data_IF_504431280628
#
_entry.id   IF_504431280628
#
_cell.length_a   1.000
_cell.length_b   1.000
_cell.length_c   1.000
_cell.angle_alpha   90.00
_cell.angle_beta   90.00
_cell.angle_gamma   90.00
#
_symmetry.space_group_name_H-M   'P 1'
#
loop_
_entity.id
_entity.type
_entity.pdbx_description
1 polymer ?
#
# COMPACT_ATOMS: atom_id res chain seq x y z
N UNK A 1 -24.30 -4.52 9.77
CA UNK A 1 -23.93 -2.83 9.68
C UNK A 1 -24.53 -1.78 10.69
N UNK A 2 -25.98 -2.44 10.98
CA UNK A 2 -26.39 -1.68 11.95
C UNK A 2 -26.06 -1.47 13.48
N UNK A 3 -25.51 -2.66 13.49
CA UNK A 3 -25.05 -2.86 15.66
C UNK A 3 -23.79 -2.38 15.42
N UNK A 4 -22.90 -1.94 14.25
CA UNK A 4 -21.26 -1.57 14.80
C UNK A 4 -21.71 0.03 14.48
N UNK A 5 -22.87 0.60 13.79
CA UNK A 5 -22.59 1.71 13.62
C UNK A 5 -23.08 2.42 15.37
N UNK A 6 -23.99 1.11 15.76
CA UNK A 6 -24.63 1.79 17.14
C UNK A 6 -23.69 1.86 18.41
N UNK A 7 -22.44 0.47 17.95
CA UNK A 7 -21.37 0.66 18.71
C UNK A 7 -20.76 1.90 18.60
N UNK A 8 -20.43 2.69 17.25
CA UNK A 8 -19.33 3.58 17.22
C UNK A 8 -20.52 4.82 18.04
N UNK A 9 -21.59 4.97 17.79
CA UNK A 9 -22.11 6.42 17.82
C UNK A 9 -22.19 6.11 19.89
N UNK A 10 -21.80 4.85 20.35
CA UNK A 10 -21.79 4.81 22.12
C UNK A 10 -20.23 5.24 22.54
N UNK A 11 -18.91 3.97 21.50
CA UNK A 11 -18.15 4.64 22.15
C UNK A 11 -17.17 5.46 20.19
N UNK A 12 -17.27 6.45 20.02
CA UNK A 12 -16.57 7.02 19.07
C UNK A 12 -15.24 6.67 18.90
N UNK A 13 -14.78 6.07 19.96
CA UNK A 13 -13.06 6.21 19.71
C UNK A 13 -12.80 4.51 19.66
N UNK A 14 -13.90 3.40 19.70
CA UNK A 14 -13.86 2.29 19.58
C UNK A 14 -12.62 1.75 17.97
N UNK A 15 -11.62 1.20 18.49
CA UNK A 15 -10.72 1.33 17.03
C UNK A 15 -10.88 0.33 16.20
N UNK A 16 -11.32 -1.20 16.45
CA UNK A 16 -11.69 -2.13 15.88
C UNK A 16 -12.79 -1.82 14.70
N UNK A 17 -13.79 -1.01 15.56
CA UNK A 17 -15.59 -0.45 15.28
C UNK A 17 -14.94 0.27 13.85
N UNK A 18 -13.81 1.37 14.39
CA UNK A 18 -13.35 2.46 13.10
C UNK A 18 -12.76 1.97 11.90
N UNK A 19 -12.07 0.27 12.37
CA UNK A 19 -11.57 -0.03 11.08
C UNK A 19 -12.31 -0.80 10.29
N UNK A 20 -13.22 -1.16 11.10
CA UNK A 20 -14.41 -2.03 10.11
C UNK A 20 -14.99 -1.28 9.54
N UNK A 21 -15.89 -0.26 9.90
CA UNK A 21 -16.69 0.97 9.03
C UNK A 21 -15.82 1.09 7.71
N UNK A 22 -14.62 1.98 8.03
CA UNK A 22 -13.78 2.12 7.36
C UNK A 22 -13.83 0.93 5.69
N UNK A 23 -13.72 0.04 6.27
CA UNK A 23 -13.87 -1.36 5.25
C UNK A 23 -14.97 -1.67 4.85
N UNK A 24 -16.14 -1.01 5.49
CA UNK A 24 -17.54 -0.79 4.84
C UNK A 24 -17.60 0.19 3.79
N UNK A 25 -17.27 1.34 3.94
CA UNK A 25 -17.41 2.72 3.01
C UNK A 25 -16.54 2.79 2.07
N UNK A 26 -15.42 1.55 2.24
CA UNK A 26 -14.17 1.17 1.03
C UNK A 26 -14.67 0.11 0.21
N UNK A 27 -15.76 -0.47 0.26
CA UNK A 27 -16.36 -1.73 -0.22
C UNK A 27 -17.65 -0.93 -1.00
N UNK A 28 -18.23 0.28 -0.26
CA UNK A 28 -19.11 0.76 -1.13
C UNK A 28 -18.69 1.96 -2.20
N UNK A 29 -17.56 1.88 -2.32
CA UNK A 29 -16.74 3.06 -3.40
C UNK A 29 -16.14 4.36 -2.90
N UNK A 30 -16.69 4.68 -1.03
CA UNK A 30 -16.46 5.97 -0.54
C UNK A 30 -15.02 6.02 0.33
N UNK A 31 -13.92 6.22 -0.69
CA UNK A 31 -12.57 5.82 -0.22
C UNK A 31 -12.41 7.58 1.04
N UNK A 32 -12.97 8.51 0.74
CA UNK A 32 -12.48 9.72 1.80
C UNK A 32 -13.16 9.28 2.83
N UNK A 33 -14.21 8.76 2.99
CA UNK A 33 -14.75 8.10 4.19
C UNK A 33 -13.97 7.27 5.18
N UNK A 34 -13.64 6.16 4.22
CA UNK A 34 -13.11 5.16 4.75
C UNK A 34 -11.84 5.49 5.07
N UNK A 35 -11.07 6.68 4.68
CA UNK A 35 -9.47 6.79 5.13
C UNK A 35 -9.71 7.81 6.02
N UNK A 36 -10.86 8.76 6.65
CA UNK A 36 -11.40 9.14 7.73
C UNK A 36 -11.32 8.42 8.80
N UNK A 37 -11.91 7.21 8.66
CA UNK A 37 -12.16 5.99 9.62
C UNK A 37 -10.81 5.84 10.18
N UNK A 38 -9.39 5.68 9.51
CA UNK A 38 -8.84 5.16 9.70
C UNK A 38 -7.74 6.21 10.53
N UNK A 39 -7.98 7.25 9.72
CA UNK A 39 -7.60 8.67 10.70
C UNK A 39 -8.06 8.87 12.39
N UNK A 40 -9.23 8.65 12.50
CA UNK A 40 -9.68 8.60 14.14
C UNK A 40 -9.10 7.84 14.33
N UNK A 41 -9.00 6.29 13.68
CA UNK A 41 -8.38 5.43 15.02
C UNK A 41 -7.32 5.70 15.30
N UNK A 42 -6.07 6.35 14.03
CA UNK A 42 -4.61 6.72 14.43
C UNK A 42 -5.06 7.63 15.44
N UNK A 43 -5.72 8.66 15.26
CA UNK A 43 -5.86 9.79 16.29
C UNK A 43 -6.20 9.34 17.85
N UNK A 44 -7.16 8.35 17.78
CA UNK A 44 -7.56 7.46 18.93
C UNK A 44 -6.26 6.60 19.83
N UNK A 45 -5.16 5.98 18.94
CA UNK A 45 -4.30 5.20 19.41
C UNK A 45 -2.86 6.69 20.13
N UNK A 46 -2.80 7.92 18.90
CA UNK A 46 -1.92 8.76 19.54
C UNK A 46 -2.76 9.80 21.07
N UNK A 47 -3.80 9.69 21.28
CA UNK A 47 -4.26 9.98 22.63
C UNK A 47 -3.89 9.04 23.68
N UNK A 48 -3.69 7.78 23.37
CA UNK A 48 -3.51 6.77 24.51
C UNK A 48 -1.91 6.31 24.62
N UNK A 49 -1.14 7.23 24.16
CA UNK A 49 0.37 6.99 23.81
C UNK A 49 1.22 7.38 24.93
N UNK A 50 1.90 6.92 25.64
CA UNK A 50 2.62 6.67 26.99
C UNK A 50 3.38 8.14 26.61
N UNK A 51 3.87 9.13 27.31
CA UNK A 51 4.09 10.21 27.25
C UNK A 51 5.92 10.21 26.48
N UNK A 52 6.27 9.30 26.97
CA UNK A 52 8.06 8.59 26.52
C UNK A 52 8.21 7.82 25.15
N UNK A 53 6.87 7.26 24.87
CA UNK A 53 6.49 6.79 23.34
C UNK A 53 6.74 7.98 22.44
N UNK A 54 8.03 8.09 21.67
CA UNK A 54 8.39 9.04 20.90
C UNK A 54 8.43 8.66 19.28
N UNK A 55 7.44 8.55 18.46
CA UNK A 55 6.60 8.63 17.53
C UNK A 55 8.38 8.99 16.21
N UNK A 56 8.52 10.07 16.21
CA UNK A 56 9.78 10.87 16.00
C UNK A 56 11.47 10.40 15.70
N UNK A 57 11.15 9.88 16.82
CA UNK A 57 12.60 9.22 17.10
C UNK A 57 13.14 7.95 16.74
N UNK A 58 11.86 7.20 16.04
CA UNK A 58 11.88 5.69 15.79
C UNK A 58 12.71 4.93 17.00
N UNK A 59 12.84 4.53 18.04
CA UNK A 59 13.20 4.25 19.04
C UNK A 59 11.98 3.14 20.07
N UNK A 60 10.76 3.71 19.44
CA UNK A 60 9.64 3.27 20.01
C UNK A 60 9.20 1.78 19.57
N UNK A 61 9.90 0.78 20.21
CA UNK A 61 9.48 -0.99 19.40
C UNK A 61 8.01 -1.34 19.85
N UNK A 62 7.82 -2.05 19.06
CA UNK A 62 6.00 -2.41 19.42
C UNK A 62 6.00 -4.33 19.06
N UNK A 63 5.63 -5.14 19.75
CA UNK A 63 5.48 -6.10 19.55
C UNK A 63 4.09 -6.78 18.62
N UNK A 64 4.42 -7.05 17.64
CA UNK A 64 3.07 -7.82 17.10
C UNK A 64 2.50 -9.15 17.41
N UNK A 65 3.01 -10.08 18.89
CA UNK A 65 2.68 -11.01 18.93
C UNK A 65 1.58 -10.47 19.88
N UNK A 66 1.79 -9.47 20.10
CA UNK A 66 0.49 -8.89 21.04
C UNK A 66 -0.75 -8.61 20.67
N UNK A 67 -1.63 -9.76 20.56
CA UNK A 67 -2.93 -9.01 19.55
C UNK A 67 -3.82 -7.26 19.76
N UNK A 68 -3.55 -6.83 20.98
CA UNK A 68 -3.71 -5.22 20.79
C UNK A 68 -2.42 -4.32 20.19
N UNK A 69 -1.84 -4.52 20.05
CA UNK A 69 -0.67 -3.88 19.19
C UNK A 69 -0.76 -3.96 17.56
N UNK A 70 -1.53 -5.03 17.13
CA UNK A 70 -1.94 -5.70 15.74
C UNK A 70 -2.66 -4.52 15.13
N UNK A 71 -3.90 -4.00 16.14
CA UNK A 71 -4.58 -2.85 15.76
C UNK A 71 -3.93 -1.86 14.57
N UNK A 72 -2.73 -1.13 15.73
CA UNK A 72 -2.07 -0.24 15.71
C UNK A 72 -1.35 -0.13 14.22
N UNK A 73 -0.38 -1.64 13.77
CA UNK A 73 0.35 -1.68 12.85
C UNK A 73 -0.80 -2.23 11.95
N UNK A 74 -1.63 -2.60 11.50
CA UNK A 74 -2.97 -2.55 10.75
C UNK A 74 -3.49 -1.23 10.30
N UNK A 75 -3.82 0.17 11.37
CA UNK A 75 -4.26 1.36 11.15
C UNK A 75 -3.42 2.03 10.59
N UNK A 76 -1.74 1.93 10.79
CA UNK A 76 -0.40 2.29 9.78
C UNK A 76 -0.59 1.76 8.58
N UNK A 77 -0.95 1.19 8.33
CA UNK A 77 -0.52 0.14 7.18
C UNK A 77 -2.09 0.33 5.79
N UNK A 78 -2.92 0.69 6.59
CA UNK A 78 -4.21 0.86 5.44
C UNK A 78 -4.16 2.63 5.32
N UNK A 79 -3.49 3.34 6.55
CA UNK A 79 -3.68 4.43 6.04
C UNK A 79 -2.33 5.12 5.36
N UNK A 80 -0.91 4.25 4.98
CA UNK A 80 -0.09 4.24 4.39
C UNK A 80 -0.81 4.21 2.81
N UNK A 81 -1.52 2.92 2.50
CA UNK A 81 -2.35 2.91 1.72
C UNK A 81 -3.02 4.08 0.76
N UNK A 82 -4.27 4.37 1.99
CA UNK A 82 -4.72 5.43 1.33
C UNK A 82 -3.85 6.92 1.09
N UNK A 83 -2.76 7.33 1.77
CA UNK A 83 -1.93 8.26 1.21
C UNK A 83 -1.43 8.33 0.00
N UNK A 84 -1.14 6.68 -0.48
CA UNK A 84 -0.61 6.53 -1.53
C UNK A 84 -1.26 6.68 -2.97
N UNK A 85 -2.73 6.15 -2.35
CA UNK A 85 -3.42 6.39 -3.40
C UNK A 85 -4.19 7.75 -4.16
N UNK A 86 -4.18 8.73 -2.23
CA UNK A 86 -4.05 10.29 -2.76
C UNK A 86 -2.92 10.99 -3.86
N UNK A 87 -1.57 10.09 -3.64
CA UNK A 87 -0.44 10.62 -4.17
C UNK A 87 0.29 11.35 -3.80
N UNK A 88 0.37 11.43 -1.78
CA UNK A 88 0.59 11.68 -0.94
C UNK A 88 1.77 10.99 -0.41
N UNK A 89 2.95 11.04 -1.41
CA UNK A 89 4.35 10.02 -1.15
C UNK A 89 5.27 9.95 -0.44
N UNK A 90 5.36 11.18 -0.42
CA UNK A 90 6.15 12.07 0.88
C UNK A 90 5.63 11.04 2.17
N UNK A 91 4.40 11.67 2.90
CA UNK A 91 4.08 11.29 4.09
C UNK A 91 3.48 9.45 4.18
N UNK A 92 3.36 9.18 2.91
CA UNK A 92 3.18 7.92 3.07
C UNK A 92 4.38 6.93 3.27
N UNK A 93 5.72 7.63 2.76
CA UNK A 93 7.09 6.76 2.95
C UNK A 93 7.84 7.26 3.84
N UNK A 94 7.18 8.29 5.16
CA UNK A 94 7.99 8.78 6.51
C UNK A 94 6.92 7.55 7.17
N UNK A 95 5.55 7.19 6.86
CA UNK A 95 4.60 6.29 7.69
C UNK A 95 4.86 5.07 7.71
N UNK A 96 5.29 5.04 6.48
CA UNK A 96 6.32 3.36 6.13
C UNK A 96 7.61 3.16 6.67
N UNK A 97 8.42 3.85 7.10
CA UNK A 97 9.63 4.20 7.99
C UNK A 97 9.11 3.99 9.73
N UNK A 98 8.27 4.82 9.59
CA UNK A 98 7.50 4.63 11.06
C UNK A 98 6.70 2.94 11.08
N UNK A 99 5.96 2.71 10.50
CA UNK A 99 5.61 1.32 10.59
C UNK A 99 6.84 0.37 11.03
N UNK A 100 7.54 0.85 9.73
CA UNK A 100 9.33 -0.24 9.97
C UNK A 100 9.88 -0.52 11.45
N UNK A 101 10.01 0.91 12.06
CA UNK A 101 10.32 0.99 13.42
C UNK A 101 9.68 0.94 14.08
N UNK A 102 8.46 0.24 14.39
CA UNK A 102 7.88 -0.14 15.59
C UNK A 102 8.67 -2.05 15.64
N UNK A 103 8.69 -2.58 14.47
CA UNK A 103 9.51 -4.01 14.57
C UNK A 103 10.80 -4.08 13.40
N UNK A 104 11.81 -3.79 13.58
CA UNK A 104 12.84 -3.84 12.27
C UNK A 104 13.49 -4.84 11.60
N UNK A 105 13.09 -6.25 12.85
CA UNK A 105 14.08 -7.24 12.33
C UNK A 105 12.83 -7.92 11.94
N UNK A 106 11.69 -8.20 12.49
CA UNK A 106 10.41 -9.19 12.19
C UNK A 106 9.98 -8.87 10.75
N UNK A 107 9.75 -7.29 10.76
CA UNK A 107 8.97 -7.37 9.76
C UNK A 107 7.52 -7.06 9.31
N UNK A 108 6.72 -7.67 10.11
CA UNK A 108 5.49 -8.38 9.95
C UNK A 108 4.64 -7.97 8.92
N UNK A 109 4.55 -7.24 8.68
CA UNK A 109 3.14 -6.61 7.42
C UNK A 109 4.18 -6.22 6.44
N UNK A 110 5.84 -6.91 6.31
CA UNK A 110 6.81 -7.08 4.98
C UNK A 110 7.31 -5.68 4.23
N UNK A 111 7.28 -4.49 5.22
CA UNK A 111 7.27 -2.79 4.77
C UNK A 111 8.90 -3.21 3.54
N UNK A 112 9.81 -3.95 4.10
CA UNK A 112 10.62 -3.87 3.29
C UNK A 112 10.35 -4.34 1.80
N UNK A 113 9.20 -4.83 1.29
CA UNK A 113 8.63 -4.93 -0.05
C UNK A 113 8.43 -3.71 -0.89
N UNK A 114 7.55 -2.87 0.39
CA UNK A 114 7.28 -1.31 -0.65
C UNK A 114 7.71 -0.39 -0.04
N UNK A 115 8.65 -0.30 0.63
CA UNK A 115 9.61 0.79 1.05
C UNK A 115 10.24 1.76 0.01
N UNK A 116 10.76 0.85 -0.80
CA UNK A 116 12.06 1.30 -1.97
C UNK A 116 10.77 2.09 -2.71
N UNK A 117 9.61 1.45 -3.10
CA UNK A 117 8.75 2.07 -4.37
C UNK A 117 8.63 3.22 -3.95
N UNK A 118 8.27 3.63 -2.23
CA UNK A 118 7.38 4.64 -1.66
C UNK A 118 8.11 5.90 -1.57
N UNK A 119 9.72 5.24 -1.68
CA UNK A 119 10.87 6.19 -1.46
C UNK A 119 11.33 6.87 -2.68
N UNK A 120 10.90 5.96 -3.75
CA UNK A 120 11.61 6.46 -5.34
C UNK A 120 10.48 7.45 -5.75
N UNK A 121 8.84 7.03 -5.48
CA UNK A 121 8.22 7.97 -5.74
C UNK A 121 7.67 9.06 -4.91
N UNK A 122 8.65 9.03 -3.78
CA UNK A 122 8.70 10.35 -2.74
C UNK A 122 10.09 11.05 -3.31
N UNK A 123 11.09 10.51 -4.36
CA UNK A 123 12.26 11.24 -4.62
C UNK A 123 13.17 11.31 -3.87
N UNK A 124 12.96 10.77 -2.50
CA UNK A 124 13.79 10.06 -1.28
C UNK A 124 15.42 9.15 -2.03
N UNK A 125 15.81 9.09 -3.02
CA UNK A 125 16.82 8.80 -3.73
C UNK A 125 18.07 8.71 -2.73
N UNK A 126 18.56 9.97 -2.78
CA UNK A 126 20.22 9.01 -1.37
C UNK A 126 19.27 8.18 -0.60
N UNK A 127 18.38 8.44 0.22
CA UNK A 127 17.84 7.46 1.35
C UNK A 127 17.86 6.12 1.12
N UNK A 128 17.20 5.73 -0.18
CA UNK A 128 16.84 4.73 -0.63
C UNK A 128 18.33 3.60 -0.42
N UNK A 129 19.47 4.67 -1.47
CA UNK A 129 20.40 4.38 -1.95
C UNK A 129 21.53 3.67 -0.15
N UNK A 130 20.90 4.62 0.43
CA UNK A 130 22.01 4.73 2.00
C UNK A 130 20.89 3.27 2.66
N UNK A 131 19.75 3.11 2.44
CA UNK A 131 19.73 2.55 3.00
C UNK A 131 19.53 0.91 2.84
N UNK A 132 19.43 1.00 1.15
CA UNK A 132 19.88 -0.10 0.92
C UNK A 132 21.32 -1.00 1.14
N UNK A 133 22.10 0.12 1.62
CA UNK A 133 23.63 -0.52 2.07
C UNK A 133 24.03 -0.66 3.43
N UNK A 134 23.30 0.15 4.38
CA UNK A 134 23.17 0.40 5.69
C UNK A 134 22.50 -0.51 6.20
N UNK A 135 21.32 -1.05 5.96
CA UNK A 135 20.63 -1.91 6.55
C UNK A 135 21.16 -3.35 7.09
N UNK A 136 21.44 -3.22 8.55
CA UNK A 136 21.98 -4.53 9.75
C UNK A 136 20.72 -5.68 9.32
N UNK A 137 19.78 -5.78 9.73
CA UNK A 137 18.78 -6.67 9.64
C UNK A 137 19.03 -8.36 8.57
N UNK A 138 18.50 -7.26 7.25
CA UNK A 138 18.59 -8.24 6.02
C UNK A 138 19.52 -7.70 5.09
N UNK A 139 19.90 -8.53 4.41
CA UNK A 139 20.99 -8.17 3.48
C UNK A 139 19.87 -7.60 2.02
N UNK A 140 19.73 -6.00 1.83
CA UNK A 140 18.77 -5.90 1.21
C UNK A 140 18.56 -5.46 -0.51
N UNK A 141 20.16 -5.52 -0.46
CA UNK A 141 20.72 -5.86 -2.19
C UNK A 141 20.61 -7.17 -2.76
N UNK A 142 19.82 -8.27 -2.00
CA UNK A 142 19.73 -9.49 -2.48
C UNK A 142 18.45 -9.53 -2.78
N UNK A 143 17.90 -8.59 -2.46
CA UNK A 143 16.11 -8.44 -2.90
C UNK A 143 15.58 -8.32 -3.78
N UNK A 144 14.45 -8.45 -4.71
CA UNK A 144 15.11 -8.63 -6.21
C UNK A 144 14.07 -7.06 -6.46
N UNK A 145 13.04 -6.69 -5.10
CA UNK A 145 12.94 -5.46 -5.19
C UNK A 145 14.06 -3.89 -5.21
N UNK A 146 15.19 -4.21 -4.10
CA UNK A 146 16.22 -3.19 -3.82
C UNK A 146 17.42 -3.48 -5.01
N UNK A 147 17.36 -4.41 -5.89
CA UNK A 147 18.10 -4.62 -6.74
C UNK A 147 18.13 -3.84 -7.87
N UNK A 148 16.68 -3.85 -8.54
CA UNK A 148 16.47 -2.46 -9.25
C UNK A 148 16.06 -1.85 -9.12
N UNK A 149 15.82 -0.92 -8.04
CA UNK A 149 15.30 0.42 -6.66
C UNK A 149 16.01 1.21 -6.93
N UNK A 150 17.44 -0.25 -6.00
CA UNK A 150 18.48 1.12 -5.90
C UNK A 150 19.16 1.40 -7.20
N UNK A 151 19.29 0.70 -8.18
CA UNK A 151 19.39 1.08 -9.42
C UNK A 151 18.68 2.51 -10.02
N UNK A 152 17.57 2.16 -10.40
CA UNK A 152 16.73 3.64 -10.74
C UNK A 152 16.72 4.87 -9.64
N UNK A 153 17.12 4.19 -8.12
CA UNK A 153 17.26 5.69 -7.40
C UNK A 153 18.77 6.23 -8.04
N UNK A 154 19.95 5.92 -8.50
CA UNK A 154 20.84 5.99 -8.52
C UNK A 154 20.83 7.09 -10.26
N UNK A 155 20.04 5.92 -11.12
CA UNK A 155 19.69 6.41 -12.55
C UNK A 155 18.98 8.13 -11.98
N UNK A 156 18.08 8.00 -10.91
CA UNK A 156 17.37 9.37 -11.01
C UNK A 156 18.53 10.84 -10.35
N UNK A 157 18.98 10.34 -9.54
CA UNK A 157 20.12 10.97 -8.70
C UNK A 157 21.00 12.04 -10.17
N UNK A 158 21.75 10.59 -10.80
CA UNK A 158 22.61 11.15 -11.50
C UNK A 158 21.64 11.94 -13.19
N UNK A 159 20.52 11.95 -13.17
CA UNK A 159 19.71 12.92 -14.24
C UNK A 159 19.28 13.92 -13.81
N UNK A 160 19.56 13.96 -12.37
CA UNK A 160 19.26 15.30 -11.63
C UNK A 160 20.71 16.51 -11.80
N UNK A 161 21.71 15.27 -11.72
CA UNK A 161 23.03 16.22 -11.53
C UNK A 161 23.33 16.52 -12.86
N UNK A 162 23.86 17.85 -13.50
CA UNK A 162 24.12 17.95 -14.91
C UNK A 162 25.28 17.83 -15.11
N UNK A 163 26.22 17.10 -14.21
CA UNK A 163 27.36 16.69 -14.00
C UNK A 163 28.11 15.15 -14.44
N UNK A 164 26.66 14.35 -13.92
CA UNK A 164 26.80 12.86 -14.34
C UNK A 164 25.98 12.46 -16.03
N UNK A 165 27.08 12.39 -16.81
CA UNK A 165 26.28 12.72 -18.33
C UNK A 165 26.12 10.89 -18.50
N UNK A 166 27.29 10.30 -18.27
CA UNK A 166 27.37 8.63 -18.85
C UNK A 166 27.08 7.95 -18.26
N UNK A 167 25.82 8.13 -17.10
CA UNK A 167 25.08 7.12 -16.58
C UNK A 167 25.41 5.82 -15.75
N UNK A 168 26.91 5.47 -15.95
CA UNK A 168 27.93 4.59 -15.91
C UNK A 168 27.62 3.61 -14.43
N UNK A 169 27.49 4.54 -13.28
CA UNK A 169 27.65 3.83 -11.81
C UNK A 169 26.21 3.81 -11.92
N UNK A 170 24.87 4.35 -12.16
CA UNK A 170 23.41 3.46 -12.51
C UNK A 170 23.49 2.59 -13.28
N UNK A 171 24.01 2.24 -14.43
CA UNK A 171 24.08 1.37 -15.58
C UNK A 171 24.46 -0.02 -14.90
N UNK A 172 25.79 0.10 -14.19
CA UNK A 172 26.30 -0.77 -13.66
C UNK A 172 25.62 -1.57 -12.42
N UNK A 173 25.12 -0.64 -11.46
CA UNK A 173 23.96 -1.21 -10.44
C UNK A 173 22.90 -2.13 -11.28
N UNK A 174 22.44 -1.79 -12.62
CA UNK A 174 21.49 -2.12 -13.23
C UNK A 174 21.63 -3.22 -13.68
N UNK A 175 22.60 -3.14 -14.60
CA UNK A 175 23.23 -5.01 -15.12
C UNK A 175 23.59 -5.93 -14.02
N UNK A 176 23.82 -5.50 -12.62
CA UNK A 176 24.06 -6.30 -11.74
C UNK A 176 22.73 -6.50 -11.49
N UNK A 177 21.94 -6.21 -11.12
CA UNK A 177 20.47 -6.02 -10.65
C UNK A 177 19.77 -7.32 -11.95
N UNK A 178 19.71 -7.22 -13.10
CA UNK A 178 19.67 -7.88 -14.14
C UNK A 178 20.10 -9.21 -14.10
N UNK A 179 21.46 -9.22 -14.11
CA UNK A 179 21.93 -10.89 -13.55
C UNK A 179 21.66 -11.51 -12.44
N UNK A 180 21.36 -11.30 -11.69
CA UNK A 180 20.95 -11.34 -10.02
C UNK A 180 19.27 -11.88 -10.80
N UNK A 181 18.26 -11.17 -11.08
CA UNK A 181 17.24 -11.35 -11.54
C UNK A 181 17.05 -10.79 -13.20
N UNK A 182 17.33 -12.02 -14.32
CA UNK A 182 17.11 -11.55 -15.28
C UNK A 182 15.22 -11.71 -15.94
N UNK A 183 14.37 -12.43 -15.12
CA UNK A 183 12.95 -12.98 -15.07
C UNK A 183 12.02 -11.67 -15.05
N UNK A 184 12.75 -10.88 -14.26
CA UNK A 184 12.00 -9.06 -13.86
C UNK A 184 11.51 -8.68 -15.37
N UNK A 185 12.69 -8.92 -16.32
CA UNK A 185 12.93 -7.44 -17.50
C UNK A 185 11.98 -8.32 -18.22
N UNK A 186 11.45 -9.40 -18.75
CA UNK A 186 10.64 -9.65 -19.56
C UNK A 186 9.46 -9.52 -19.03
N UNK A 187 9.34 -9.50 -17.99
CA UNK A 187 7.84 -9.41 -17.40
C UNK A 187 7.50 -7.82 -17.12
N UNK A 188 8.44 -6.57 -17.18
CA UNK A 188 8.49 -5.64 -16.86
C UNK A 188 8.00 -4.66 -18.54
N UNK A 189 8.84 -5.97 -19.63
CA UNK A 189 8.33 -4.92 -20.88
C UNK A 189 6.94 -5.75 -21.46
N UNK A 190 6.11 -7.34 -20.99
CA UNK A 190 5.18 -7.09 -21.11
C UNK A 190 4.30 -6.25 -20.29
N UNK A 191 4.28 -5.65 -19.24
CA UNK A 191 3.69 -5.10 -18.67
C UNK A 191 3.69 -3.20 -18.50
N UNK A 192 5.02 -3.10 -19.18
CA UNK A 192 4.73 -1.57 -19.62
C UNK A 192 4.88 -1.40 -21.35
N UNK A 193 4.48 -2.60 -21.99
CA UNK A 193 4.37 -2.52 -23.45
C UNK A 193 5.75 -1.84 -24.11
N UNK A 194 6.87 -2.71 -24.31
CA UNK A 194 8.48 -1.73 -24.72
C UNK A 194 8.69 -3.30 -25.43
N UNK A 195 9.23 -3.36 -26.23
CA UNK A 195 9.88 -4.26 -27.39
C UNK A 195 11.15 -4.86 -26.75
N UNK A 196 11.26 -6.48 -26.89
CA UNK A 196 12.76 -6.87 -26.88
C UNK A 196 12.83 -7.44 -27.66
N UNK A 197 14.08 -7.28 -28.10
CA UNK A 197 14.81 -7.96 -29.42
C UNK A 197 14.74 -9.39 -29.02
N UNK A 198 13.96 -10.30 -30.22
CA UNK A 198 13.89 -11.29 -30.05
C UNK A 198 15.21 -12.69 -29.90
N UNK A 199 16.48 -12.28 -30.34
CA UNK A 199 17.46 -13.00 -30.14
C UNK A 199 17.92 -12.90 -28.05
N UNK A 200 17.27 -11.75 -27.63
CA UNK A 200 17.75 -11.47 -26.56
C UNK A 200 16.81 -11.77 -25.57
N UNK A 201 15.39 -11.81 -26.16
CA UNK A 201 14.65 -12.46 -25.19
C UNK A 201 14.35 -14.24 -24.89
N UNK A 202 15.17 -14.98 -26.34
CA UNK A 202 15.05 -16.00 -26.50
C UNK A 202 16.66 -16.46 -25.85
N UNK A 203 17.00 -15.93 -25.26
CA UNK A 203 18.10 -16.64 -24.57
C UNK A 203 17.63 -17.01 -23.36
N UNK A 204 18.61 -18.28 -23.13
CA UNK A 204 18.32 -19.33 -21.57
C UNK A 204 18.22 -18.11 -20.76
N UNK A 205 19.03 -17.86 -20.18
CA UNK A 205 19.74 -17.25 -19.26
C UNK A 205 18.17 -15.73 -19.01
N UNK A 206 17.94 -14.88 -20.12
CA UNK A 206 16.87 -14.24 -20.02
C UNK A 206 15.14 -14.90 -19.52
N UNK A 207 15.38 -16.15 -20.35
CA UNK A 207 14.20 -16.83 -20.59
C UNK A 207 14.14 -17.56 -19.29
N UNK A 208 15.14 -17.68 -18.26
CA UNK A 208 15.33 -18.17 -16.99
C UNK A 208 13.82 -18.20 -16.29
N UNK A 209 13.01 -19.16 -15.72
CA UNK A 209 12.36 -18.80 -14.96
C UNK A 209 12.75 -19.62 -13.53
N UNK A 210 12.66 -19.10 -12.67
CA UNK A 210 13.26 -19.68 -11.34
C UNK A 210 12.05 -21.05 -10.87
N UNK A 211 12.83 -22.06 -10.04
CA UNK A 211 11.98 -23.25 -9.62
C UNK A 211 11.19 -22.78 -8.51
N UNK A 212 11.68 -21.54 -8.03
CA UNK A 212 11.17 -21.11 -6.18
C UNK A 212 10.19 -20.43 -6.83
N UNK A 213 8.55 -20.85 -5.83
CA UNK A 213 7.67 -20.39 -5.99
C UNK A 213 7.81 -18.94 -5.10
N UNK A 214 8.69 -18.84 -4.29
CA UNK A 214 8.67 -17.44 -3.25
C UNK A 214 9.34 -16.75 -3.86
N UNK A 215 10.47 -16.87 -4.89
CA UNK A 215 10.54 -15.63 -5.92
C UNK A 215 10.28 -15.24 -6.89
N UNK A 216 9.06 -16.51 -7.51
CA UNK A 216 8.59 -15.75 -8.79
C UNK A 216 7.33 -14.52 -8.21
N UNK A 217 6.93 -15.40 -6.13
CA UNK A 217 6.03 -14.12 -5.79
C UNK A 217 6.40 -12.58 -5.82
N UNK A 218 7.61 -13.03 -5.18
CA UNK A 218 8.13 -11.75 -5.29
C UNK A 218 8.51 -10.51 -6.23
N UNK A 219 9.05 -11.18 -7.56
CA UNK A 219 9.62 -10.66 -8.37
C UNK A 219 7.80 -9.85 -9.49
N UNK A 220 6.82 -10.72 -9.17
CA UNK A 220 5.16 -10.64 -9.63
C UNK A 220 5.05 -9.68 -8.76
N UNK A 221 5.37 -9.55 -7.44
CA UNK A 221 4.82 -8.49 -6.83
C UNK A 221 5.59 -7.31 -7.16
N UNK A 222 7.51 -7.23 -7.13
CA UNK A 222 7.89 -5.73 -7.68
C UNK A 222 7.82 -5.37 -8.63
N UNK A 223 7.34 -6.08 -9.97
CA UNK A 223 6.75 -5.83 -11.15
C UNK A 223 5.34 -5.36 -11.64
N UNK A 224 4.05 -5.91 -10.22
CA UNK A 224 3.03 -5.09 -10.54
C UNK A 224 3.24 -3.90 -9.79
N UNK A 225 3.89 -3.33 -8.34
CA UNK A 225 4.10 -2.26 -8.47
C UNK A 225 5.05 -0.92 -8.74
N UNK A 226 5.62 -1.45 -9.05
CA UNK A 226 7.25 -0.85 -9.63
C UNK A 226 6.79 -0.41 -10.89
N UNK A 227 5.89 -0.95 -12.20
CA UNK A 227 5.49 -0.81 -13.11
C UNK A 227 4.95 0.66 -13.73
N UNK A 228 4.93 1.54 -13.13
CA UNK A 228 4.74 2.82 -13.28
C UNK A 228 5.75 3.97 -13.26
N UNK A 229 6.99 3.43 -12.71
CA UNK A 229 8.28 3.87 -12.70
C UNK A 229 8.90 3.77 -13.72
N UNK A 230 8.88 2.57 -14.56
CA UNK A 230 9.35 2.12 -15.91
C UNK A 230 8.95 2.91 -17.23
N UNK A 231 7.65 3.12 -16.91
CA UNK A 231 7.00 3.33 -17.86
C UNK A 231 7.38 4.67 -18.83
N UNK A 232 8.45 5.61 -17.53
CA UNK A 232 9.12 6.67 -19.18
C UNK A 232 10.11 6.11 -19.99
N UNK A 233 10.16 7.03 -21.11
CA UNK A 233 11.07 6.91 -22.39
C UNK A 233 12.81 6.65 -21.97
N UNK A 234 12.91 7.27 -21.55
CA UNK A 234 14.42 7.38 -20.57
C UNK A 234 14.88 6.26 -20.04
N UNK A 235 13.79 5.63 -18.69
CA UNK A 235 14.03 4.41 -18.06
C UNK A 235 14.32 3.12 -19.31
N UNK A 236 13.45 2.94 -20.02
CA UNK A 236 13.11 1.72 -20.97
C UNK A 236 14.14 2.00 -22.15
N UNK A 237 14.50 3.13 -22.36
CA UNK A 237 15.79 3.02 -23.28
C UNK A 237 17.20 2.72 -22.35
N UNK A 238 17.27 3.33 -21.02
CA UNK A 238 17.98 2.74 -20.50
C UNK A 238 18.45 1.82 -19.84
N UNK A 239 16.87 0.95 -20.17
CA UNK A 239 16.70 -0.70 -19.50
C UNK A 239 17.49 -1.85 -20.97
N UNK A 240 17.04 -1.14 -21.79
CA UNK A 240 17.04 -2.10 -23.17
C UNK A 240 18.49 -1.68 -23.52
N UNK A 241 19.25 -0.52 -23.25
CA UNK A 241 20.83 -0.20 -23.10
C UNK A 241 21.62 -1.42 -22.08
N UNK A 242 21.10 -1.34 -21.12
CA UNK A 242 21.63 -2.45 -19.91
C UNK A 242 21.54 -3.78 -20.46
N UNK A 243 20.38 -4.04 -20.60
CA UNK A 243 19.89 -5.66 -20.82
C UNK A 243 21.03 -6.07 -22.07
N UNK A 244 21.15 -4.81 -23.19
CA UNK A 244 21.99 -5.44 -24.26
C UNK A 244 23.38 -5.57 -23.85
N UNK A 245 24.09 -4.34 -22.99
CA UNK A 245 25.63 -4.77 -22.75
C UNK A 245 25.34 -6.11 -21.68
N UNK A 246 24.36 -6.57 -20.89
CA UNK A 246 24.18 -7.93 -20.52
C UNK A 246 24.81 -9.07 -21.36
N UNK A 247 23.89 -8.93 -22.56
CA UNK A 247 23.69 -9.76 -23.43
C UNK A 247 25.09 -10.09 -24.39
N UNK A 248 25.24 -8.83 -24.69
CA UNK A 248 26.82 -8.97 -25.31
C UNK A 248 27.52 -9.75 -24.39
N UNK A 249 27.65 -9.09 -23.22
CA UNK A 249 29.07 -9.51 -22.43
C UNK A 249 28.80 -10.88 -21.77
N UNK A 250 28.49 -11.57 -22.03
CA UNK A 250 27.53 -13.14 -22.13
C UNK A 250 28.34 -13.81 -23.78
N UNK A 251 28.24 -13.30 -24.50
CA UNK A 251 28.54 -13.85 -25.97
C UNK A 251 30.15 -13.13 -26.03
N UNK A 252 30.32 -12.43 -25.53
CA UNK A 252 31.69 -11.48 -25.74
C UNK A 252 32.45 -11.64 -24.57
N UNK A 253 33.11 -12.45 -23.83
CA UNK A 253 33.21 -11.92 -22.53
C UNK A 253 34.35 -10.69 -22.78
N UNK A 254 35.02 -10.08 -23.63
CA UNK A 254 36.52 -8.98 -23.97
C UNK A 254 35.27 -8.00 -24.32
N UNK A 255 33.84 -8.21 -24.08
CA UNK A 255 33.21 -6.58 -24.29
C UNK A 255 33.52 -5.54 -22.69
N UNK A 256 33.37 -4.24 -23.29
CA UNK A 256 33.53 -3.29 -21.80
C UNK A 256 31.87 -3.17 -21.33
N UNK A 257 31.37 -3.88 -21.07
CA UNK A 257 30.50 -3.62 -20.47
C UNK A 257 30.53 -2.13 -19.26
N UNK A 258 29.53 -1.45 -17.90
CA UNK A 258 29.69 -0.92 -17.33
C UNK A 258 30.70 -1.74 -15.90
N UNK A 259 30.01 -2.81 -15.79
CA UNK A 259 30.79 -3.68 -15.29
C UNK A 259 32.19 -4.29 -15.48
N UNK A 260 32.92 -4.68 -14.79
CA UNK A 260 34.68 -5.10 -14.90
C UNK A 260 34.43 -6.40 -15.12
N UNK A 261 35.24 -7.55 -15.86
CA UNK A 261 35.00 -8.48 -15.65
C UNK A 261 34.86 -9.08 -14.71
N UNK A 262 35.74 -9.22 -13.39
CA UNK A 262 35.45 -9.35 -12.12
C UNK A 262 34.51 -9.38 -11.90
N UNK A 263 33.47 -8.35 -11.05
CA UNK A 263 32.65 -7.48 -11.03
C UNK A 263 31.30 -8.88 -11.54
N UNK A 264 31.58 -8.75 -12.76
CA UNK A 264 30.42 -9.50 -13.94
C UNK A 264 30.68 -10.74 -13.27
N UNK A 265 31.32 -11.65 -13.31
CA UNK A 265 31.79 -12.87 -12.40
C UNK A 265 31.35 -13.09 -11.37
N UNK A 266 31.78 -12.50 -10.49
CA UNK A 266 31.06 -12.58 -9.17
C UNK A 266 29.76 -12.13 -8.75
N UNK A 267 28.93 -11.44 -9.25
CA UNK A 267 27.97 -11.13 -9.59
C UNK A 267 26.97 -12.18 -10.26
N UNK A 268 27.55 -12.85 -11.40
CA UNK A 268 26.95 -13.71 -12.02
C UNK A 268 27.24 -14.91 -11.20
N UNK A 269 27.90 -15.71 -10.70
CA UNK A 269 28.17 -16.61 -9.27
C UNK A 269 26.90 -16.32 -8.12
N UNK A 270 27.13 -15.15 -7.60
CA UNK A 270 26.21 -14.71 -6.50
C UNK A 270 24.98 -14.67 -7.00
N UNK A 271 24.55 -14.16 -7.81
CA UNK A 271 23.03 -14.18 -8.47
C UNK A 271 22.53 -15.26 -9.03
N UNK A 272 23.43 -16.12 -8.87
CA UNK A 272 22.82 -18.28 -9.00
C UNK A 272 22.77 -18.51 -7.47
N UNK A 273 23.77 -18.15 -6.81
CA UNK A 273 23.41 -18.37 -5.09
C UNK A 273 22.29 -18.17 -4.53
N UNK A 274 22.13 -16.69 -4.73
CA UNK A 274 20.39 -16.27 -4.43
C UNK A 274 19.45 -16.85 -4.39
N UNK A 275 19.41 -17.04 -5.81
CA UNK A 275 17.87 -17.37 -6.72
C UNK A 275 17.48 -18.80 -5.97
N UNK A 276 19.05 -20.18 -5.97
CA UNK A 276 19.29 -21.52 -5.31
C UNK A 276 18.90 -21.18 -3.81
N UNK A 277 19.34 -20.52 -3.31
CA UNK A 277 19.80 -21.02 -1.50
C UNK A 277 18.55 -20.13 -0.96
N UNK A 278 18.60 -18.55 -1.39
CA UNK A 278 17.59 -17.67 -0.39
C UNK A 278 15.83 -17.81 -0.05
N UNK A 279 15.52 -18.62 -1.83
CA UNK A 279 14.00 -18.67 -1.56
C UNK A 279 13.71 -19.90 -2.04
N UNK A 280 14.49 -20.83 -1.23
CA UNK A 280 13.68 -22.51 -1.30
C UNK A 280 12.77 -22.79 -0.14
N UNK A 281 12.93 -21.56 0.53
CA UNK A 281 11.40 -22.10 1.77
C UNK A 281 10.24 -21.96 1.04
N UNK A 282 8.79 -22.30 1.99
CA UNK A 282 7.85 -22.01 1.72
C UNK A 282 7.65 -20.19 1.99
N UNK A 283 6.78 -19.62 1.25
CA UNK A 283 6.13 -18.51 0.79
C UNK A 283 6.08 -17.94 2.58
N UNK A 284 6.53 -17.16 3.28
CA UNK A 284 6.59 -16.83 4.61
C UNK A 284 5.15 -16.22 4.75
N UNK A 285 4.95 -16.29 6.13
CA UNK A 285 3.56 -16.29 7.09
C UNK A 285 3.44 -14.40 6.84
N UNK A 286 4.91 -13.56 6.93
CA UNK A 286 4.59 -12.56 6.53
C UNK A 286 4.35 -11.64 5.69
N UNK A 287 4.83 -12.40 4.35
CA UNK A 287 4.59 -12.41 2.75
C UNK A 287 3.27 -12.64 2.85
N UNK A 288 3.10 -13.55 3.14
CA UNK A 288 0.94 -14.26 3.09
C UNK A 288 -0.12 -12.82 3.47
N UNK A 289 0.46 -12.27 4.80
CA UNK A 289 0.29 -11.43 5.64
C UNK A 289 0.11 -9.96 4.92
N UNK A 290 1.52 -9.57 4.72
CA UNK A 290 0.89 -8.35 3.42
C UNK A 290 0.25 -8.56 2.19
N UNK A 291 0.17 -10.03 1.27
CA UNK A 291 -0.82 -10.13 0.25
C UNK A 291 -1.96 -9.46 0.20
N UNK A 292 -2.54 -9.91 1.46
CA UNK A 292 -4.13 -10.18 2.57
C UNK A 292 -4.39 -9.28 2.83
N UNK A 293 -3.40 -8.26 3.78
CA UNK A 293 -3.56 -6.51 4.01
C UNK A 293 -3.74 -5.70 2.96
N UNK A 294 -2.77 -6.09 2.23
CA UNK A 294 -2.84 -5.15 0.35
C UNK A 294 -4.10 -5.07 -0.35
N UNK A 295 -4.74 -6.34 0.09
CA UNK A 295 -5.90 -6.75 -0.82
C UNK A 295 -6.13 -6.81 -2.21
N UNK A 296 -4.38 -7.28 -2.69
CA UNK A 296 -4.15 -7.87 -4.08
C UNK A 296 -4.42 -8.98 -4.72
N UNK A 297 -5.56 -8.84 -5.01
CA UNK A 297 -6.29 -10.04 -5.39
C UNK A 297 -5.70 -11.13 -6.12
N UNK A 298 -4.83 -10.77 -6.99
CA UNK A 298 -4.21 -11.23 -8.09
C UNK A 298 -3.09 -12.12 -7.46
N UNK A 299 -3.10 -12.27 -6.14
CA UNK A 299 -1.54 -13.11 -5.36
C UNK A 299 -2.40 -13.69 -4.44
N UNK A 300 -3.47 -13.92 -4.32
CA UNK A 300 -4.34 -14.79 -2.99
C UNK A 300 -4.03 -15.94 -3.70
N UNK A 301 -4.18 -16.52 -4.66
CA UNK A 301 -4.35 -17.96 -6.00
C UNK A 301 -3.48 -18.83 -5.31
N UNK A 302 -1.68 -17.56 -5.31
CA UNK A 302 -0.23 -18.12 -5.38
C UNK A 302 -0.19 -18.48 -3.28
N UNK A 303 -1.01 -18.05 -2.15
CA UNK A 303 -0.48 -18.60 -1.16
C UNK A 303 -0.98 -20.29 -1.04
N UNK A 304 0.02 -20.05 0.59
CA UNK A 304 0.38 -21.26 0.86
C UNK A 304 -1.31 -22.12 1.38
N UNK A 305 -1.70 -23.16 1.81
CA UNK A 305 -2.80 -23.32 1.85
C UNK A 305 -2.91 -23.24 3.45
N UNK A 306 -2.39 -22.52 4.15
CA UNK A 306 -2.61 -22.20 5.41
C UNK A 306 -3.91 -21.26 5.50
N UNK A 307 -3.57 -20.46 4.47
CA UNK A 307 -4.71 -18.87 3.91
C UNK A 307 -6.29 -19.20 3.71
N UNK A 308 -6.19 -20.85 3.23
CA UNK A 308 -7.67 -21.33 3.12
C UNK A 308 -8.64 -21.81 3.99
N UNK A 309 -7.98 -21.39 5.68
CA UNK A 309 -9.15 -21.59 6.83
C UNK A 309 -8.96 -19.64 6.88
N UNK A 310 -10.49 -19.44 7.20
CA UNK A 310 -11.20 -18.25 6.80
C UNK A 310 -10.43 -17.06 7.00
N UNK A 311 -10.00 -15.98 6.59
CA UNK A 311 -9.84 -15.12 7.04
C UNK A 311 -10.08 -13.81 7.58
N UNK A 312 -9.49 -13.87 8.99
CA UNK A 312 -10.17 -12.30 9.64
C UNK A 312 -9.48 -11.80 9.37
N UNK A 313 -10.43 -10.27 8.19
CA UNK A 313 -9.93 -8.93 8.07
C UNK A 313 -9.69 -8.27 9.15
N UNK A 314 -9.92 -8.21 10.71
CA UNK A 314 -9.77 -7.53 11.97
C UNK A 314 -8.04 -7.84 12.34
N UNK A 315 -7.78 -9.54 12.10
CA UNK A 315 -6.62 -9.81 12.37
C UNK A 315 -5.99 -11.01 11.30
N UNK A 316 -5.26 -10.75 10.22
CA UNK A 316 -5.37 -11.50 9.21
C UNK A 316 -3.85 -12.06 9.49
N UNK A 317 -3.92 -13.08 9.24
CA UNK A 317 -2.76 -14.42 9.46
C UNK A 317 -2.00 -14.16 10.82
N UNK A 318 -2.50 -14.23 11.97
CA UNK A 318 -2.22 -13.98 13.05
C UNK A 318 -1.08 -14.52 12.94
N UNK A 319 0.23 -14.36 13.92
CA UNK A 319 1.15 -14.93 14.65
C UNK A 319 0.93 -16.14 15.68
N UNK A 320 1.67 -17.41 15.19
CA UNK A 320 1.45 -18.59 15.61
C UNK A 320 1.79 -18.56 17.33
N UNK A 321 2.74 -17.60 17.48
CA UNK A 321 3.16 -17.39 19.09
C UNK A 321 2.55 -16.60 19.55
N UNK A 322 1.62 -15.81 18.97
CA UNK A 322 0.62 -14.72 19.18
C UNK A 322 -0.42 -15.13 20.50
N UNK A 323 -0.09 -14.14 21.71
CA UNK A 323 -0.74 -13.85 22.69
C UNK A 323 -2.13 -13.21 22.43
N UNK A 324 -3.35 -13.77 22.63
CA UNK A 324 -4.39 -13.34 22.60
C UNK A 324 -5.26 -13.29 23.75
N UNK A 325 -5.59 -12.45 24.97
CA UNK A 325 -6.04 -12.64 26.40
C UNK A 325 -7.59 -12.43 26.06
N UNK A 326 -8.31 -12.71 25.00
CA UNK A 326 -9.65 -12.53 24.88
C UNK A 326 -9.91 -14.27 24.36
N UNK A 327 -8.75 -15.29 23.97
CA UNK A 327 -9.06 -16.67 23.89
C UNK A 327 -9.09 -17.21 25.20
N UNK A 328 -8.06 -16.85 26.48
CA UNK A 328 -8.29 -17.45 27.54
C UNK A 328 -9.67 -16.91 28.16
N UNK A 329 -10.31 -15.45 28.48
CA UNK A 329 -11.74 -15.83 28.97
C UNK A 329 -12.44 -16.25 28.13
N UNK A 330 -12.58 -16.82 26.67
CA UNK A 330 -14.00 -17.10 26.24
C UNK A 330 -13.43 -18.67 26.79
N UNK A 331 -12.49 -19.17 26.63
CA UNK A 331 -12.20 -20.67 26.97
C UNK A 331 -12.72 -20.88 28.77
N UNK A 332 -12.57 -19.86 29.42
CA UNK A 332 -13.02 -19.68 30.97
C UNK A 332 -14.32 -19.38 31.50
N UNK A 333 -15.03 -19.11 30.41
CA UNK A 333 -16.72 -18.39 30.24
C UNK A 333 -17.30 -19.93 29.90
N UNK A 334 -16.86 -20.31 28.72
CA UNK A 334 -17.34 -22.17 28.24
C UNK A 334 -17.30 -23.11 29.33
N UNK A 335 -16.75 -23.24 30.47
CA UNK A 335 -16.72 -23.84 31.06
C UNK A 335 -17.46 -23.72 32.28
N UNK A 336 -17.89 -22.39 32.66
CA UNK A 336 -18.54 -21.88 33.75
C UNK A 336 -20.33 -21.66 33.67
N UNK A 337 -21.08 -21.62 32.01
CA UNK A 337 -22.55 -21.66 32.67
C UNK A 337 -22.74 -22.25 31.26
N UNK A 338 -23.32 -23.17 30.70
CA UNK A 338 -24.50 -23.60 29.47
C UNK A 338 -25.39 -22.24 29.21
N UNK A 339 -24.98 -21.75 28.47
CA UNK A 339 -26.00 -20.35 27.88
C UNK A 339 -25.66 -19.10 27.89
N UNK A 340 -24.95 -18.42 26.58
CA UNK A 340 -25.20 -17.25 26.79
C UNK A 340 -24.95 -16.88 25.12
N UNK A 341 -26.33 -16.57 24.51
CA UNK A 341 -26.96 -16.50 23.29
C UNK A 341 -26.35 -15.42 22.54
N UNK A 342 -25.72 -14.26 23.33
CA UNK A 342 -24.49 -13.22 23.17
C UNK A 342 -23.29 -13.45 22.04
N UNK A 343 -22.84 -14.72 23.19
CA UNK A 343 -21.14 -14.61 22.37
C UNK A 343 -21.74 -15.68 21.33
N UNK A 344 -22.85 -16.66 21.14
CA UNK A 344 -22.58 -17.29 19.49
C UNK A 344 -23.39 -16.23 18.84
N UNK A 345 -23.99 -15.25 19.37
CA UNK A 345 -24.30 -13.44 18.37
C UNK A 345 -23.03 -12.93 18.14
N UNK A 346 -21.72 -12.33 18.98
CA UNK A 346 -20.68 -11.94 18.74
C UNK A 346 -19.71 -12.13 18.18
N UNK A 347 -19.30 -13.99 18.22
CA UNK A 347 -18.77 -14.72 16.98
C UNK A 347 -19.23 -14.33 15.94
N UNK A 348 -21.26 -14.83 16.00
CA UNK A 348 -21.26 -14.49 14.68
C UNK A 348 -21.84 -13.21 14.14
N UNK A 349 -21.47 -12.29 14.94
CA UNK A 349 -21.80 -11.03 14.53
C UNK A 349 -20.16 -10.13 13.68
N UNK A 350 -19.25 -10.78 14.53
CA UNK A 350 -17.66 -10.75 14.22
C UNK A 350 -17.66 -11.81 12.85
N UNK A 351 -17.88 -12.77 12.78
CA UNK A 351 -17.75 -13.83 11.97
C UNK A 351 -18.94 -14.52 10.86
N UNK A 352 -20.10 -13.52 10.96
CA UNK A 352 -20.96 -13.30 9.69
C UNK A 352 -21.36 -12.33 9.46
N UNK A 353 -20.04 -11.33 9.48
CA UNK A 353 -19.93 -10.26 8.44
C UNK A 353 -19.31 -11.11 7.36
N UNK A 354 -20.15 -11.46 6.13
CA UNK A 354 -19.77 -12.24 4.99
C UNK A 354 -18.48 -12.19 5.05
N UNK A 355 -17.69 -13.65 4.78
CA UNK A 355 -16.43 -14.20 4.17
C UNK A 355 -16.80 -14.13 2.38
N UNK A 356 -17.47 -12.97 2.17
CA UNK A 356 -17.95 -13.09 0.99
C UNK A 356 -16.68 -12.34 0.28
N UNK A 357 -15.76 -11.15 1.25
CA UNK A 357 -14.08 -10.91 0.87
C UNK A 357 -13.39 -11.76 -0.22
N UNK A 358 -13.80 -13.10 0.19
CA UNK A 358 -12.76 -14.26 -0.85
C UNK A 358 -13.62 -14.63 -1.73
N UNK A 359 -14.52 -15.39 -1.73
CA UNK A 359 -15.60 -15.87 -2.24
C UNK A 359 -16.77 -14.65 -3.10
N UNK A 360 -17.10 -13.63 -2.59
CA UNK A 360 -17.36 -12.70 -4.10
C UNK A 360 -15.75 -11.51 -4.35
N UNK A 361 -14.98 -12.06 -3.77
CA UNK A 361 -13.88 -11.61 -4.65
C UNK A 361 -13.78 -12.53 -5.84
N UNK A 362 -13.32 -13.66 -5.87
CA UNK A 362 -12.95 -14.86 -6.37
C UNK A 362 -14.52 -14.66 -7.31
N UNK A 363 -15.50 -14.90 -7.34
CA UNK A 363 -16.64 -14.39 -7.68
C UNK A 363 -16.96 -13.15 -8.54
N UNK A 364 -16.30 -11.92 -7.94
CA UNK A 364 -16.24 -10.37 -8.92
C UNK A 364 -15.13 -11.28 -9.59
N UNK A 365 -14.18 -11.63 -9.62
CA UNK A 365 -13.44 -11.88 -10.43
C UNK A 365 -14.04 -13.06 -11.77
N UNK A 366 -14.42 -13.89 -11.55
CA UNK A 366 -15.26 -14.62 -12.52
C UNK A 366 -16.15 -13.63 -13.18
N UNK A 367 -16.80 -12.64 -12.59
CA UNK A 367 -17.51 -11.89 -13.16
C UNK A 367 -17.10 -10.82 -13.92
N UNK A 368 -16.30 -10.04 -13.76
CA UNK A 368 -15.24 -9.50 -14.31
C UNK A 368 -14.70 -9.65 -15.57
N UNK A 369 -14.90 -10.75 -15.92
CA UNK A 369 -14.78 -11.28 -16.94
C UNK A 369 -15.64 -11.10 -18.06
N UNK A 370 -17.43 -10.99 -17.37
CA UNK A 370 -17.90 -10.40 -18.38
C UNK A 370 -18.92 -8.97 -17.90
N UNK A 371 -18.24 -8.65 -18.98
CA UNK A 371 -18.06 -6.94 -18.63
C UNK A 371 -19.53 -6.09 -19.06
N UNK A 372 -20.42 -6.12 -18.41
CA UNK A 372 -21.83 -5.61 -19.31
C UNK A 372 -23.07 -4.62 -18.24
N UNK A 373 -22.63 -5.91 -16.80
CA UNK A 373 -23.66 -5.50 -15.55
C UNK A 373 -23.95 -4.34 -14.71
N UNK A 374 -22.84 -3.50 -15.18
CA UNK A 374 -22.68 -2.86 -13.76
C UNK A 374 -23.82 -1.51 -13.71
N UNK A 375 -24.70 -1.26 -14.70
CA UNK A 375 -25.51 -0.33 -14.71
C UNK A 375 -26.87 -0.68 -13.86
N UNK A 376 -27.37 -1.88 -14.36
CA UNK A 376 -28.49 -2.64 -14.37
C UNK A 376 -28.65 -2.95 -12.59
N UNK A 377 -27.54 -3.52 -11.85
CA UNK A 377 -27.24 -3.59 -11.01
C UNK A 377 -27.20 -2.11 -9.41
N UNK A 378 -26.87 -1.24 -9.97
CA UNK A 378 -26.40 -0.12 -9.26
C UNK A 378 -28.12 0.40 -9.68
N UNK A 379 -29.14 0.66 -10.24
CA UNK A 379 -30.23 0.66 -10.23
C UNK A 379 -31.50 -0.26 -9.85
N UNK A 380 -31.37 -1.33 -9.48
CA UNK A 380 -32.21 -2.60 -8.70
C UNK A 380 -31.63 -2.14 -7.52
N UNK A 381 -30.94 -1.50 -6.54
CA UNK A 381 -30.50 -1.58 -5.46
C UNK A 381 -30.58 -0.19 -5.27
N UNK A 382 -31.13 1.42 -5.84
CA UNK A 382 -31.82 2.25 -5.53
C UNK A 382 -33.48 2.04 -5.64
N UNK A 383 -33.73 1.17 -6.43
CA UNK A 383 -35.04 1.10 -6.80
C UNK A 383 -35.53 0.45 -5.06
N UNK A 384 -34.41 -0.50 -4.49
CA UNK A 384 -35.14 -1.23 -3.23
C UNK A 384 -34.53 -0.28 -2.10
N UNK A 385 -34.36 0.95 -2.07
CA UNK A 385 -34.11 1.97 -1.10
C UNK A 385 -35.08 2.92 -1.40
N UNK A 386 -35.22 2.88 -2.24
CA UNK A 386 -36.63 4.16 -2.66
C UNK A 386 -38.14 2.88 -1.70
N UNK A 387 -38.05 1.40 -2.40
CA UNK A 387 -39.16 1.02 -1.83
C UNK A 387 -39.14 1.27 0.09
N UNK A 388 -38.76 1.43 0.97
CA UNK A 388 -38.16 1.72 1.96
C UNK A 388 -39.13 2.56 2.89
N UNK A 389 -40.27 3.91 1.85
CA UNK A 389 -40.16 4.98 2.29
C UNK A 389 -41.76 4.94 2.06
N UNK A 390 -42.07 4.16 2.01
CA UNK A 390 -43.81 4.30 1.87
C UNK A 390 -44.68 3.31 2.97
N UNK A 391 -45.02 3.94 4.67
CA UNK A 391 -45.64 3.63 5.61
C UNK A 391 -44.99 4.15 6.31
N UNK A 392 -46.02 5.70 6.62
CA UNK A 392 -46.42 6.18 8.21
C UNK A 392 -46.67 7.29 7.79
N UNK A 393 -47.52 8.31 7.15
CA UNK A 393 -48.48 9.23 7.29
C UNK A 393 -49.83 9.20 8.50
N UNK A 394 -49.38 9.90 9.36
CA UNK A 394 -50.40 11.07 10.12
C UNK A 394 -49.80 10.71 11.48
N UNK A 395 -48.74 12.48 11.52
CA UNK A 395 -49.20 13.16 12.73
C UNK A 395 -48.13 14.83 12.32
N UNK A 396 -49.69 15.50 12.18
CA UNK A 396 -49.18 16.61 11.80
C UNK A 396 -48.53 17.75 13.05
N UNK A 397 -47.19 18.04 12.64
CA UNK A 397 -47.27 19.14 14.28
C UNK A 397 -45.98 19.71 13.47
N UNK A 398 -46.65 21.00 13.48
CA UNK A 398 -46.15 22.53 13.39
C UNK A 398 -44.56 22.86 13.97
N UNK A 399 -43.68 22.68 12.60
CA UNK A 399 -42.64 23.00 13.30
C UNK A 399 -42.13 24.38 13.23
N UNK A 400 -42.11 25.25 13.77
CA UNK A 400 -41.86 26.64 14.52
C UNK A 400 -40.85 26.71 14.10
N UNK A 401 -39.67 27.52 13.22
CA UNK A 401 -38.32 27.47 13.01
C UNK A 401 -37.53 28.50 13.84
N UNK A 402 -37.68 27.98 15.16
CA UNK A 402 -36.30 28.77 16.07
C UNK A 402 -36.40 27.95 17.04
N UNK A 403 -34.79 27.60 16.89
CA UNK A 403 -33.70 27.62 18.11
C UNK A 403 -32.29 26.91 17.07
N UNK A 404 -31.34 27.20 17.64
CA UNK A 404 -29.95 27.32 16.59
C UNK A 404 -29.04 25.95 16.88
N UNK A 405 -28.46 25.28 16.34
CA UNK A 405 -27.32 24.24 15.97
C UNK A 405 -26.72 24.60 17.32
N UNK A 406 -25.62 23.88 17.72
CA UNK A 406 -24.63 24.23 18.94
C UNK A 406 -23.42 23.73 17.67
N UNK A 407 -22.43 24.91 17.89
CA UNK A 407 -22.03 24.77 17.40
C UNK A 407 -20.49 23.96 18.18
N UNK A 408 -19.89 22.86 17.98
CA UNK A 408 -18.84 22.76 18.47
C UNK A 408 -17.27 23.20 18.53
N UNK A 409 -16.82 23.12 19.83
CA UNK A 409 -15.40 24.42 19.85
C UNK A 409 -14.45 23.61 19.36
N UNK A 410 -14.14 24.60 18.05
CA UNK A 410 -12.58 24.45 17.60
C UNK A 410 -12.33 25.22 16.19
N UNK A 411 -12.98 25.41 15.74
CA UNK A 411 -13.67 26.08 14.46
C UNK A 411 -12.30 27.68 14.36
N UNK A 412 -11.50 27.75 13.48
CA UNK A 412 -10.66 28.53 12.99
C UNK A 412 -11.92 29.58 12.26
N UNK A 413 -11.71 31.07 12.65
CA UNK A 413 -13.00 32.30 12.29
C UNK A 413 -13.14 31.90 10.40
N UNK A 414 -14.42 32.06 9.96
CA UNK A 414 -14.92 32.36 8.94
C UNK A 414 -14.55 33.77 8.54
N UNK A 415 -13.94 34.36 7.41
CA UNK A 415 -14.56 35.18 7.23
C UNK A 415 -15.94 35.67 6.71
N UNK A 416 -16.34 36.79 7.72
CA UNK A 416 -17.74 37.69 7.58
C UNK A 416 -17.87 38.30 6.08
N UNK A 417 -18.73 37.84 4.95
CA UNK A 417 -19.03 38.02 3.81
C UNK A 417 -20.29 38.67 4.12
N UNK A 418 -20.08 40.31 4.74
CA UNK A 418 -21.39 41.24 4.23
C UNK A 418 -21.28 42.28 3.04
N UNK A 419 -22.10 41.56 2.29
CA UNK A 419 -22.95 43.23 1.51
C UNK A 419 -24.04 43.55 2.26
N UNK A 420 -24.54 44.73 1.76
CA UNK A 420 -24.62 45.72 0.85
C UNK A 420 -24.97 46.86 1.63
N UNK A 421 -24.66 48.27 0.75
CA UNK A 421 -25.65 48.93 -0.02
C UNK A 421 -25.15 50.26 -0.06
N UNK A 422 -25.69 51.11 -1.47
CA UNK A 422 -25.82 52.41 -1.64
C UNK A 422 -24.40 53.27 -1.89
N UNK A 423 -24.78 53.22 -3.24
CA UNK A 423 -25.17 54.64 -4.24
C UNK A 423 -24.44 54.59 -5.34
N UNK A 424 -25.48 54.49 -6.43
CA UNK A 424 -25.45 55.27 -8.18
C UNK A 424 -25.18 56.75 -7.91
N UNK A 425 -23.88 57.05 -8.90
CA UNK A 425 -23.84 57.78 -9.60
C UNK A 425 -22.99 58.12 -10.77
N UNK A 426 -23.22 58.58 -11.73
CA UNK A 426 -22.17 58.39 -12.77
C UNK A 426 -21.27 59.41 -12.81
N UNK A 427 -20.67 59.53 -13.92
CA UNK A 427 -19.13 60.54 -14.14
C UNK A 427 -17.89 59.74 -15.37
N UNK A 428 -18.27 60.74 -16.19
CA UNK A 428 -17.07 60.17 -17.66
C UNK A 428 -16.01 60.65 -17.15
N UNK A 429 -14.79 59.99 -18.07
CA UNK A 429 -13.68 60.66 -17.92
C UNK A 429 -12.51 60.08 -18.45
N UNK A 430 -11.95 59.81 -19.75
CA UNK A 430 -10.97 59.50 -20.54
C UNK A 430 -9.20 59.73 -19.50
N UNK A 431 -8.69 58.85 -19.92
CA UNK A 431 -7.19 58.72 -19.20
C UNK A 431 -6.32 60.00 -20.10
N UNK A 432 -5.50 60.22 -19.56
CA UNK A 432 -3.90 60.95 -20.34
C UNK A 432 -2.74 59.93 -20.37
N UNK A 433 -2.42 59.37 -21.18
CA UNK A 433 -0.62 59.15 -21.47
C UNK A 433 0.18 60.36 -21.19
N UNK A 434 1.22 59.63 -20.60
CA UNK A 434 2.60 60.06 -20.84
C UNK A 434 3.32 61.16 -19.51
N UNK A 435 4.26 60.98 -18.91
CA UNK A 435 6.06 60.93 -19.23
C UNK A 435 6.20 59.33 -18.81
N UNK A 436 7.50 58.61 -19.58
CA UNK A 436 8.84 59.04 -19.77
C UNK A 436 10.15 59.81 -18.94
N UNK A 437 11.10 59.13 -18.74
CA UNK A 437 12.16 59.54 -18.22
C UNK A 437 12.12 59.77 -16.30
N UNK A 438 13.13 59.27 -15.52
CA UNK A 438 14.76 58.62 -15.61
C UNK A 438 15.13 56.93 -14.91
#
# INVERSE_FOLDING_TARGET
SNTIFGLLQKNPYHIDSLMQISDVYKMSGDLVMAGEFIERALYAFEKSLHIKFNLSKGTSRLNYNKFENRAFFLALFRHIQFLSRRGCWQTAFEFSKLLLSLDPVNDPLCVLHFIDYLGLKAKQYEYVLSFTNEWEHHILKDLPNFAYSSAMAKFQLELQNSNSKNHEASTALLERAIIYYPSIVPKLAEKCDFQIDSDIADNEFIAEVSTSKFLNLLIDLYVDQSSPLWTQPEAITWLQSALLNVFVKFKLPSYKASLTDDEFSDAFVHGREIRENLFENQIPLEVSRYIVVSENSKFLGRLPSIVNHGINLYDPLPPPDGTNPYTEQVANMNNANSGNIFEIDLQRFLGRMPNANVQLLAERINQIADATNLQAAADRLIEMLAGLRTDDENEEIVVNNQNPVPDMPGGFPQESNDGEDELRNGGNGEPPQEDRNE
#
